data_IF_459211096924
#
_entry.id   IF_459211096924
#
_cell.length_a   1.000
_cell.length_b   1.000
_cell.length_c   1.000
_cell.angle_alpha   90.00
_cell.angle_beta   90.00
_cell.angle_gamma   90.00
#
_symmetry.space_group_name_H-M   'P 1'
#
loop_
_entity.id
_entity.type
_entity.pdbx_description
1 polymer ?
#
# COMPACT_ATOMS: atom_id res chain seq x y z
N UNK A 1 -14.15 -21.43 10.23
CA UNK A 1 -13.46 -21.01 9.02
C UNK A 1 -11.94 -20.98 9.94
N UNK A 2 -11.08 -20.82 9.24
CA UNK A 2 -9.92 -20.64 9.44
C UNK A 2 -9.56 -19.24 10.42
N UNK A 3 -8.36 -19.30 11.04
CA UNK A 3 -8.22 -18.09 11.73
C UNK A 3 -6.98 -17.63 10.87
N UNK A 4 -6.79 -16.38 10.39
CA UNK A 4 -6.10 -15.58 9.13
C UNK A 4 -4.84 -14.80 9.58
N UNK A 5 -4.03 -14.60 9.58
CA UNK A 5 -3.00 -13.69 10.12
C UNK A 5 -2.53 -12.81 8.81
N UNK A 6 -2.89 -11.18 8.73
CA UNK A 6 -2.33 -10.84 7.92
C UNK A 6 -0.74 -9.79 8.90
N UNK A 7 0.38 -9.70 8.09
CA UNK A 7 1.68 -8.85 8.56
C UNK A 7 1.45 -7.99 7.80
N UNK A 8 1.54 -6.95 8.37
CA UNK A 8 1.46 -5.46 7.58
C UNK A 8 0.29 -4.63 7.44
N UNK A 9 0.28 -3.47 7.90
CA UNK A 9 -1.40 -2.90 8.06
C UNK A 9 -1.32 -1.97 7.14
N UNK A 10 -0.20 -1.91 5.81
CA UNK A 10 -0.18 -0.89 4.71
C UNK A 10 -1.18 -0.78 3.89
N UNK A 11 -1.07 0.00 2.49
CA UNK A 11 -2.37 -0.03 1.93
C UNK A 11 -2.87 -1.48 1.10
N UNK A 12 -2.19 -2.64 1.38
CA UNK A 12 -2.05 -3.88 0.67
C UNK A 12 -2.82 -4.82 1.82
N UNK A 13 -2.22 -4.72 3.17
CA UNK A 13 -3.08 -5.67 4.22
C UNK A 13 -4.60 -5.01 4.15
N UNK A 14 -4.44 -3.83 4.35
CA UNK A 14 -5.92 -2.72 5.02
C UNK A 14 -6.87 -3.26 4.07
N UNK A 15 -6.36 -3.42 2.66
CA UNK A 15 -7.39 -3.68 1.46
C UNK A 15 -7.60 -5.19 1.11
N UNK A 16 -6.62 -5.79 1.79
CA UNK A 16 -6.76 -7.76 1.74
C UNK A 16 -8.09 -8.01 2.81
N UNK A 17 -7.45 -7.28 3.80
CA UNK A 17 -8.72 -7.30 4.90
C UNK A 17 -10.26 -7.10 4.75
N UNK A 18 -10.33 -5.36 3.90
CA UNK A 18 -11.40 -5.02 3.52
C UNK A 18 -12.38 -6.14 2.39
N UNK A 19 -11.25 -7.11 1.48
CA UNK A 19 -12.01 -7.48 0.71
C UNK A 19 -12.40 -9.04 1.19
N UNK A 20 -12.17 -9.53 2.37
CA UNK A 20 -12.06 -10.31 3.12
C UNK A 20 -13.35 -10.10 4.09
N UNK A 21 -13.92 -9.24 4.79
CA UNK A 21 -14.87 -8.93 5.31
C UNK A 21 -15.97 -8.62 4.50
N UNK A 22 -15.83 -7.99 3.64
CA UNK A 22 -17.00 -7.57 2.24
C UNK A 22 -17.80 -8.95 1.13
N UNK A 23 -16.57 -9.86 1.76
CA UNK A 23 -16.99 -11.42 1.18
C UNK A 23 -17.88 -12.16 2.16
N UNK A 24 -17.92 -12.02 3.43
CA UNK A 24 -18.50 -12.50 4.07
C UNK A 24 -17.58 -13.31 5.30
N UNK A 25 -16.37 -12.85 5.14
CA UNK A 25 -15.03 -13.71 5.82
C UNK A 25 -15.10 -13.19 7.60
N UNK A 26 -15.36 -13.86 8.48
CA UNK A 26 -15.99 -13.15 9.98
C UNK A 26 -14.48 -12.73 10.42
N UNK A 27 -14.76 -11.18 10.66
CA UNK A 27 -13.67 -10.13 11.22
C UNK A 27 -12.63 -10.69 12.36
N UNK A 28 -13.30 -11.58 13.13
CA UNK A 28 -13.56 -11.89 14.70
C UNK A 28 -12.01 -12.93 13.89
N UNK A 29 -11.55 -13.73 13.10
CA UNK A 29 -10.85 -14.87 12.65
C UNK A 29 -9.98 -14.01 11.70
N UNK A 30 -9.77 -12.34 11.63
CA UNK A 30 -9.15 -12.06 10.98
C UNK A 30 -7.97 -11.06 12.30
N UNK A 31 -6.58 -11.15 11.86
CA UNK A 31 -5.49 -10.56 12.79
C UNK A 31 -4.79 -9.74 11.86
N UNK A 32 -4.47 -8.55 11.99
CA UNK A 32 -3.80 -7.56 11.19
C UNK A 32 -2.20 -7.19 12.19
N UNK A 33 -1.11 -7.66 11.47
CA UNK A 33 -0.19 -7.38 13.13
C UNK A 33 0.94 -6.07 11.94
N UNK A 34 1.45 -4.85 12.90
CA UNK A 34 2.13 -4.07 12.12
C UNK A 34 2.95 -3.74 13.71
N UNK A 35 4.27 -3.21 13.23
CA UNK A 35 5.74 -2.37 13.47
C UNK A 35 5.06 -0.98 14.31
N UNK A 36 3.72 -0.47 13.54
CA UNK A 36 3.45 1.09 14.22
C UNK A 36 2.30 0.84 14.64
N UNK A 37 1.68 2.03 14.52
CA UNK A 37 0.35 2.63 15.31
C UNK A 37 -0.69 2.77 14.68
N UNK A 38 -2.00 2.53 15.66
CA UNK A 38 -2.86 2.91 15.33
C UNK A 38 -3.25 4.05 14.13
N UNK A 39 -4.18 4.82 12.98
CA UNK A 39 -4.05 5.91 12.73
C UNK A 39 -4.39 7.03 13.84
N UNK A 40 -4.80 7.00 15.03
CA UNK A 40 -5.05 7.41 16.01
C UNK A 40 -3.92 8.02 17.00
N UNK A 41 -2.97 7.17 17.21
CA UNK A 41 -1.91 7.45 17.91
C UNK A 41 -0.47 7.64 16.75
N UNK A 42 -0.55 6.96 15.14
CA UNK A 42 0.52 7.33 14.53
C UNK A 42 1.17 8.87 14.38
N UNK A 43 2.04 9.04 14.47
CA UNK A 43 2.99 9.74 14.63
C UNK A 43 3.01 10.59 13.27
N UNK A 44 3.85 11.94 12.89
CA UNK A 44 4.17 12.50 11.37
C UNK A 44 6.06 11.63 11.23
N UNK A 45 6.38 11.41 12.21
CA UNK A 45 8.26 10.28 11.59
C UNK A 45 7.64 9.01 11.34
N UNK A 46 6.41 8.47 11.49
CA UNK A 46 6.27 7.00 11.15
C UNK A 46 5.55 6.86 10.05
N UNK A 47 6.32 7.67 8.92
CA UNK A 47 6.10 7.69 7.47
C UNK A 47 5.31 6.36 6.69
N UNK A 48 6.23 5.28 7.28
CA UNK A 48 6.72 3.89 6.81
C UNK A 48 5.64 2.46 7.24
N UNK A 49 5.34 2.71 8.55
CA UNK A 49 4.44 2.04 9.23
C UNK A 49 3.40 2.35 10.11
N UNK A 50 2.31 1.35 10.29
CA UNK A 50 1.26 1.69 10.81
C UNK A 50 0.21 1.48 9.94
N UNK A 51 -1.41 2.07 10.74
CA UNK A 51 -1.91 1.57 9.46
C UNK A 51 -2.26 2.49 8.14
N UNK A 52 -2.02 2.00 7.33
CA UNK A 52 -2.07 2.27 5.56
C UNK A 52 -0.52 2.58 5.05
N UNK A 53 0.26 2.37 5.90
CA UNK A 53 2.13 2.57 5.99
C UNK A 53 2.29 4.06 5.20
N UNK A 54 3.16 3.62 4.04
CA UNK A 54 3.76 5.00 3.18
C UNK A 54 2.27 5.32 2.87
N UNK A 55 1.27 4.83 2.23
CA UNK A 55 0.10 5.56 1.63
C UNK A 55 -1.28 6.32 2.72
N UNK A 56 -0.74 6.45 3.62
CA UNK A 56 -1.35 7.16 4.56
C UNK A 56 -0.48 8.80 5.02
N UNK A 57 0.49 8.72 4.38
CA UNK A 57 1.43 9.87 4.59
C UNK A 57 2.14 10.46 3.36
N UNK A 58 1.71 9.56 2.34
CA UNK A 58 1.78 10.22 0.75
C UNK A 58 1.05 11.23 0.69
N UNK A 59 1.44 11.75 -0.51
CA UNK A 59 0.54 12.92 -1.83
C UNK A 59 -0.56 12.32 -1.83
N UNK A 60 -1.32 11.57 -1.45
CA UNK A 60 -2.75 11.10 -2.29
C UNK A 60 -2.73 10.41 -3.22
N UNK A 61 -1.84 10.45 -4.15
CA UNK A 61 -1.39 9.59 -5.63
C UNK A 61 -2.31 8.44 -5.79
N UNK A 62 -2.99 7.97 -6.38
CA UNK A 62 -3.24 6.48 -6.71
C UNK A 62 -2.98 6.64 -8.23
N UNK A 63 -1.99 5.98 -8.50
CA UNK A 63 -1.75 5.48 -10.17
C UNK A 63 -2.38 4.55 -10.67
N UNK A 64 -3.28 4.71 -11.99
CA UNK A 64 -4.25 3.76 -12.34
C UNK A 64 -3.59 3.35 -14.02
N UNK A 65 -2.74 2.41 -13.61
CA UNK A 65 -1.45 2.31 -14.90
C UNK A 65 -0.95 0.93 -14.11
N UNK A 66 -0.82 0.05 -15.31
CA UNK A 66 -0.41 -1.75 -15.02
C UNK A 66 1.52 -1.56 -15.57
N UNK A 67 1.85 -0.12 -16.24
CA UNK A 67 3.38 -0.78 -16.32
C UNK A 67 3.53 0.66 -15.32
N UNK A 68 3.22 1.05 -13.93
CA UNK A 68 3.93 1.96 -13.16
C UNK A 68 3.67 1.44 -11.35
N UNK A 69 4.82 1.39 -10.79
CA UNK A 69 4.78 0.70 -9.65
C UNK A 69 4.75 -0.53 -9.62
N UNK A 70 4.18 -1.37 -9.66
CA UNK A 70 4.50 -3.19 -9.91
C UNK A 70 4.23 -3.71 -11.05
N UNK A 71 4.40 -5.12 -10.90
CA UNK A 71 4.43 -6.17 -12.30
C UNK A 71 3.48 -6.98 -12.21
N UNK A 72 1.89 -6.10 -11.75
CA UNK A 72 1.15 -7.02 -11.37
C UNK A 72 0.03 -7.75 -12.86
N UNK A 73 0.69 -6.97 -13.68
CA UNK A 73 -0.45 -7.75 -15.18
C UNK A 73 0.33 -9.12 -15.02
N UNK A 74 1.92 -9.05 -14.86
CA UNK A 74 2.32 -10.28 -15.03
C UNK A 74 1.85 -11.85 -14.05
N UNK A 75 1.12 -11.63 -13.67
CA UNK A 75 0.60 -12.24 -12.48
C UNK A 75 -0.62 -12.54 -12.69
N UNK A 76 -1.60 -11.75 -13.26
CA UNK A 76 -2.92 -11.72 -13.31
C UNK A 76 -3.17 -11.55 -14.37
N UNK A 77 -2.97 -10.67 -15.57
CA UNK A 77 -3.26 -10.43 -16.74
C UNK A 77 -3.95 -9.20 -16.66
N UNK A 78 -3.83 -8.31 -17.39
CA UNK A 78 -4.21 -6.48 -17.57
C UNK A 78 -5.80 -6.46 -17.33
N UNK A 79 -6.49 -7.07 -17.55
CA UNK A 79 -7.88 -6.79 -17.22
C UNK A 79 -8.46 -7.00 -15.57
N UNK A 80 -7.26 -8.22 -15.20
CA UNK A 80 -7.54 -8.06 -13.42
C UNK A 80 -7.00 -7.23 -12.80
N UNK A 81 -5.94 -6.76 -13.34
CA UNK A 81 -5.06 -5.92 -12.71
C UNK A 81 -6.22 -4.65 -12.71
N UNK A 82 -6.37 -4.14 -13.64
CA UNK A 82 -6.86 -2.87 -13.90
C UNK A 82 -8.43 -2.96 -12.91
N UNK A 83 -9.02 -4.31 -13.04
CA UNK A 83 -10.69 -4.74 -11.88
C UNK A 83 -10.10 -4.29 -10.57
N UNK A 84 -8.72 -4.99 -10.44
CA UNK A 84 -8.25 -4.78 -8.65
C UNK A 84 -7.47 -3.12 -8.58
N UNK A 85 -6.69 -2.48 -9.47
CA UNK A 85 -7.02 -0.87 -9.03
C UNK A 85 -7.96 -0.25 -8.69
N UNK A 86 -9.04 -0.60 -9.80
CA UNK A 86 -10.42 -0.11 -9.47
C UNK A 86 -10.60 -0.35 -8.07
N UNK A 87 -10.56 -1.50 -7.91
CA UNK A 87 -11.47 -1.79 -6.36
C UNK A 87 -10.67 -0.89 -5.12
N UNK A 88 -9.38 -0.74 -5.24
CA UNK A 88 -8.25 -0.13 -4.45
C UNK A 88 -9.06 1.45 -4.63
N UNK A 89 -9.09 1.96 -5.87
CA UNK A 89 -9.52 3.34 -5.76
C UNK A 89 -10.97 3.52 -5.35
N UNK A 90 -11.82 2.61 -5.08
CA UNK A 90 -13.21 2.66 -4.69
C UNK A 90 -13.41 2.24 -3.23
N UNK A 91 -12.53 1.70 -2.45
CA UNK A 91 -12.20 1.84 -1.14
C UNK A 91 -11.39 2.75 -0.37
N UNK A 92 -10.71 3.66 -1.49
CA UNK A 92 -10.34 5.32 -0.96
C UNK A 92 -11.86 5.87 -0.88
N UNK A 93 -12.09 5.91 -2.06
CA UNK A 93 -13.40 6.95 -1.76
C UNK A 93 -14.33 6.63 -1.01
N UNK A 94 -14.64 5.08 -0.46
CA UNK A 94 -15.86 4.76 0.52
C UNK A 94 -15.47 5.63 2.02
N UNK A 95 -14.17 5.18 1.86
CA UNK A 95 -13.40 5.87 3.42
C UNK A 95 -13.20 7.53 3.42
N UNK A 96 -13.36 7.76 2.16
CA UNK A 96 -12.79 9.39 2.11
C UNK A 96 -14.60 10.21 2.69
N UNK A 97 -13.93 11.34 3.85
CA UNK A 97 -14.84 11.98 4.26
C UNK A 97 -15.86 13.46 3.36
N UNK A 98 -15.25 13.14 2.18
CA UNK A 98 -15.47 14.16 0.78
C UNK A 98 -15.35 13.25 -0.50
N UNK A 99 -16.16 12.31 -0.65
CA UNK A 99 -15.76 11.24 -1.95
C UNK A 99 -16.22 11.87 -3.31
N UNK A 100 -16.74 12.75 -3.24
CA UNK A 100 -16.96 13.75 -4.37
C UNK A 100 -14.95 14.64 -4.63
N UNK A 101 -14.28 15.02 -3.34
CA UNK A 101 -13.30 15.55 -4.12
C UNK A 101 -12.33 14.44 -4.94
N UNK A 102 -12.18 13.12 -4.47
CA UNK A 102 -11.86 12.61 -5.41
C UNK A 102 -11.77 12.65 -7.06
N UNK A 103 -10.62 12.69 -7.64
CA UNK A 103 -10.48 13.50 -8.67
C UNK A 103 -9.38 12.29 -9.59
N UNK A 104 -9.78 12.06 -10.88
CA UNK A 104 -9.13 11.47 -11.92
C UNK A 104 -8.41 12.34 -12.58
N UNK A 105 -6.79 12.58 -12.86
CA UNK A 105 -6.37 13.40 -13.71
C UNK A 105 -6.21 12.49 -15.20
N UNK A 106 -6.46 12.68 -16.50
CA UNK A 106 -6.31 11.57 -17.45
C UNK A 106 -5.43 12.96 -18.24
N UNK A 107 -4.29 12.35 -17.92
CA UNK A 107 -4.00 13.54 -19.56
C UNK A 107 -3.97 12.97 -21.14
N UNK A 108 -3.99 13.87 -21.73
CA UNK A 108 -4.55 13.62 -23.23
C UNK A 108 -3.40 13.65 -24.10
N UNK A 109 -1.89 14.22 -24.23
CA UNK A 109 -1.12 14.42 -25.16
C UNK A 109 0.10 14.65 -24.79
N UNK A 110 1.11 14.39 -25.61
CA UNK A 110 2.35 14.56 -24.88
C UNK A 110 2.52 16.10 -26.03
N UNK A 111 3.13 16.75 -25.17
CA UNK A 111 3.25 18.33 -25.30
C UNK A 111 4.36 18.38 -26.08
N UNK A 112 3.84 19.05 -27.41
CA UNK A 112 5.36 19.79 -28.52
C UNK A 112 6.74 20.00 -27.93
N UNK A 113 6.20 21.04 -27.29
CA UNK A 113 7.76 21.94 -26.68
C UNK A 113 8.80 20.95 -25.48
N UNK A 114 8.50 19.77 -25.43
CA UNK A 114 9.18 18.89 -24.44
C UNK A 114 9.52 17.36 -25.72
N UNK A 115 8.62 16.99 -26.66
CA UNK A 115 9.54 16.19 -27.45
C UNK A 115 10.90 16.23 -28.00
N UNK A 116 11.55 17.52 -28.47
CA UNK A 116 13.08 17.55 -28.90
C UNK A 116 13.89 17.22 -27.65
N UNK A 117 13.55 17.04 -26.32
CA UNK A 117 14.34 17.29 -25.45
C UNK A 117 14.44 15.87 -24.35
N UNK A 118 12.81 15.13 -24.16
CA UNK A 118 12.75 14.49 -23.59
C UNK A 118 11.30 13.51 -24.24
N UNK A 119 11.15 12.32 -23.66
CA UNK A 119 10.11 11.84 -23.50
C UNK A 119 9.27 11.55 -22.27
N UNK A 120 7.85 11.84 -22.69
CA UNK A 120 7.30 12.24 -21.54
C UNK A 120 5.96 10.81 -21.26
N UNK A 121 5.91 10.34 -19.89
CA UNK A 121 5.18 9.12 -20.06
C UNK A 121 4.28 9.59 -19.14
N UNK A 122 2.97 9.49 -19.44
CA UNK A 122 1.90 10.12 -18.83
C UNK A 122 0.37 8.93 -18.54
N UNK A 123 0.06 9.27 -17.85
CA UNK A 123 -0.66 7.86 -16.98
C UNK A 123 -2.10 8.45 -16.05
N UNK A 124 -3.07 8.17 -16.12
CA UNK A 124 -4.31 8.78 -15.16
C UNK A 124 -3.85 8.27 -13.65
N UNK A 125 -4.10 9.32 -12.97
CA UNK A 125 -3.78 9.57 -11.82
C UNK A 125 -5.25 10.25 -11.22
N UNK A 126 -5.71 9.33 -10.01
CA UNK A 126 -6.61 9.42 -9.09
C UNK A 126 -5.89 9.88 -7.90
N UNK A 127 -6.40 11.11 -7.48
CA UNK A 127 -6.09 12.36 -6.51
C UNK A 127 -7.01 12.26 -5.33
N UNK A 128 -6.82 11.70 -4.30
CA UNK A 128 -7.91 11.43 -2.81
C UNK A 128 -7.34 12.51 -1.50
N UNK A 129 -6.60 13.56 -2.01
CA UNK A 129 -6.13 15.01 -1.23
C UNK A 129 -5.35 14.36 -0.35
N UNK A 130 -4.10 14.81 -0.18
CA UNK A 130 -2.62 14.95 0.92
C UNK A 130 -3.62 15.01 2.22
N UNK A 131 -4.50 15.81 2.34
CA UNK A 131 -5.43 16.48 3.78
C UNK A 131 -6.32 15.76 4.13
N UNK A 132 -6.99 14.22 3.35
CA UNK A 132 -7.78 13.68 4.07
C UNK A 132 -7.11 12.48 4.22
N UNK A 133 -6.06 12.05 3.77
CA UNK A 133 -5.27 10.66 4.15
C UNK A 133 -5.37 10.03 6.01
N UNK A 134 -5.35 11.21 6.76
CA UNK A 134 -5.41 10.89 7.51
C UNK A 134 -7.07 10.44 8.20
N UNK A 135 -7.95 11.42 8.28
CA UNK A 135 -9.01 10.70 8.18
C UNK A 135 -9.80 9.91 7.62
N UNK A 136 -9.22 9.74 6.36
CA UNK A 136 -9.66 8.19 5.12
C UNK A 136 -9.16 6.99 6.23
N UNK A 137 -7.53 7.62 6.80
CA UNK A 137 -7.44 6.02 7.73
C UNK A 137 -7.79 6.09 8.75
N UNK A 138 -8.79 6.78 9.26
CA UNK A 138 -9.15 6.97 10.77
C UNK A 138 -10.41 6.17 10.31
N UNK A 139 -11.35 6.64 9.66
CA UNK A 139 -12.75 5.62 9.01
C UNK A 139 -12.53 4.33 8.10
N UNK A 140 -11.58 4.39 7.52
CA UNK A 140 -11.27 2.89 7.37
C UNK A 140 -10.55 1.80 8.16
N UNK A 141 -9.86 2.49 9.68
CA UNK A 141 -9.97 1.66 10.69
C UNK A 141 -10.89 0.86 11.42
N UNK A 142 -11.97 2.46 11.69
CA UNK A 142 -13.26 2.18 12.39
C UNK A 142 -14.26 1.28 11.98
N UNK A 143 -14.17 0.93 10.45
CA UNK A 143 -14.79 0.06 9.80
C UNK A 143 -14.36 -1.57 9.92
N UNK A 144 -13.06 -1.55 10.06
CA UNK A 144 -12.66 -3.06 10.04
C UNK A 144 -12.82 -3.38 11.92
N UNK A 145 -12.48 -2.80 12.96
CA UNK A 145 -12.74 -2.63 14.05
C UNK A 145 -14.25 -3.31 14.28
N UNK A 146 -14.82 -2.32 13.76
CA UNK A 146 -16.50 -2.47 13.71
C UNK A 146 -17.57 -3.95 13.00
N UNK A 147 -16.44 -4.56 11.59
CA UNK A 147 -16.17 -6.00 11.26
C UNK A 147 -15.80 -7.09 12.92
N UNK A 148 -14.94 -6.60 13.56
CA UNK A 148 -14.66 -7.83 14.22
C UNK A 148 -12.76 -8.06 13.99
N UNK A 149 -11.95 -7.36 13.27
CA UNK A 149 -10.71 -7.77 12.92
C UNK A 149 -9.63 -6.99 14.24
N UNK A 150 -9.27 -8.24 14.37
CA UNK A 150 -8.35 -7.85 15.76
C UNK A 150 -6.99 -7.20 14.96
N UNK A 151 -6.25 -6.48 15.82
CA UNK A 151 -5.03 -5.45 15.71
C UNK A 151 -4.13 -5.91 16.28
N UNK A 152 -2.66 -6.08 16.17
CA UNK A 152 -1.35 -5.55 17.13
C UNK A 152 -0.37 -4.83 16.85
N UNK A 153 -0.46 -3.86 17.44
CA UNK A 153 0.37 -2.86 17.24
C UNK A 153 1.41 -2.53 18.01
N UNK A 154 2.51 -2.09 17.42
CA UNK A 154 3.87 -2.08 17.89
C UNK A 154 4.55 -3.33 17.87
N UNK A 155 4.09 -4.01 16.94
CA UNK A 155 4.42 -5.75 17.40
C UNK A 155 5.22 -6.07 15.91
N UNK A 156 6.30 -6.28 16.16
CA UNK A 156 7.20 -6.42 15.07
C UNK A 156 7.43 -8.04 14.60
N UNK A 157 7.04 -8.40 13.96
CA UNK A 157 7.04 -10.01 13.26
C UNK A 157 9.05 -9.86 12.87
N UNK A 158 9.62 -11.23 13.33
CA UNK A 158 10.66 -11.25 13.43
C UNK A 158 11.09 -13.23 12.61
N UNK A 159 10.50 -13.31 12.29
CA UNK A 159 10.38 -14.85 12.16
C UNK A 159 9.03 -15.44 11.75
N UNK A 160 8.80 -16.07 10.48
CA UNK A 160 7.24 -17.22 10.50
C UNK A 160 7.92 -18.63 10.50
N UNK A 161 6.82 -19.73 10.90
CA UNK A 161 7.50 -20.49 10.88
C UNK A 161 5.81 -21.58 10.07
N UNK A 162 6.24 -22.59 9.28
CA UNK A 162 4.83 -23.02 8.84
C UNK A 162 5.34 -24.46 9.44
N UNK A 163 4.56 -25.30 10.06
CA UNK A 163 3.55 -26.23 10.94
C UNK A 163 2.77 -26.47 10.94
N UNK A 164 2.29 -28.11 10.21
CA UNK A 164 1.28 -29.11 10.86
C UNK A 164 -0.02 -28.04 9.92
N UNK A 165 0.00 -27.27 9.08
CA UNK A 165 -0.57 -27.00 8.25
C UNK A 165 -0.94 -25.46 9.46
N UNK A 166 -0.57 -25.17 10.04
CA UNK A 166 -0.19 -23.64 10.88
C UNK A 166 0.91 -22.37 10.77
N UNK A 167 0.75 -21.24 10.56
CA UNK A 167 1.49 -20.43 10.54
C UNK A 167 1.99 -19.91 11.90
N UNK A 168 3.17 -20.09 12.58
CA UNK A 168 3.47 -19.73 13.77
C UNK A 168 4.35 -18.76 13.35
N UNK A 169 4.99 -17.15 14.68
CA UNK A 169 5.58 -16.79 14.34
C UNK A 169 6.29 -15.72 15.67
N UNK A 170 7.24 -15.57 14.93
CA UNK A 170 7.90 -14.64 16.56
C UNK A 170 7.90 -13.55 16.13
N UNK A 171 7.50 -12.56 17.39
CA UNK A 171 7.64 -11.38 17.31
C UNK A 171 7.73 -10.11 19.11
N UNK A 172 8.36 -9.89 18.42
CA UNK A 172 8.61 -8.26 19.42
C UNK A 172 7.97 -7.40 19.52
N UNK A 173 7.02 -6.92 20.52
CA UNK A 173 6.05 -5.83 20.87
C UNK A 173 6.95 -5.01 21.59
N UNK A 174 6.83 -3.47 21.27
CA UNK A 174 7.10 -2.30 21.69
C UNK A 174 7.06 -1.99 22.96
N UNK A 175 5.74 -2.09 23.21
CA UNK A 175 5.31 -1.76 24.33
C UNK A 175 4.91 -2.77 25.75
N UNK A 176 5.56 -4.06 25.25
CA UNK A 176 5.74 -4.93 26.41
C UNK A 176 6.82 -5.55 25.98
N UNK A 177 7.82 -5.98 27.30
CA UNK A 177 8.73 -6.39 27.15
C UNK A 177 8.64 -8.11 26.89
N UNK A 178 8.82 -8.59 25.69
CA UNK A 178 8.57 -10.33 25.64
C UNK A 178 8.15 -10.20 24.40
N UNK A 179 8.50 -11.70 23.43
CA UNK A 179 7.85 -12.08 22.59
C UNK A 179 7.30 -13.10 22.61
N UNK A 180 6.28 -13.85 21.54
CA UNK A 180 5.75 -14.85 21.72
C UNK A 180 5.65 -15.63 19.80
N UNK A 181 4.98 -16.86 20.33
CA UNK A 181 4.59 -17.43 19.30
C UNK A 181 2.85 -17.85 19.36
N UNK A 182 2.48 -16.94 17.84
CA UNK A 182 0.93 -17.17 17.84
C UNK A 182 0.86 -18.25 16.55
N UNK A 183 -0.40 -19.18 16.71
CA UNK A 183 -0.74 -19.88 15.53
C UNK A 183 -1.76 -19.87 14.71
N UNK A 184 -1.86 -19.64 13.31
CA UNK A 184 -3.03 -19.29 12.39
C UNK A 184 -2.70 -20.25 11.24
N UNK A 185 -3.87 -20.19 10.82
CA UNK A 185 -4.22 -20.96 9.66
C UNK A 185 -3.67 -20.34 8.10
N UNK A 186 -4.10 -19.45 7.86
CA UNK A 186 -3.80 -18.82 6.44
C UNK A 186 -2.64 -17.63 6.99
N UNK A 187 -1.70 -17.10 5.96
CA UNK A 187 -1.00 -15.98 6.30
C UNK A 187 -1.12 -15.52 4.50
N UNK A 188 -1.21 -13.56 5.22
CA UNK A 188 -1.51 -12.84 3.95
C UNK A 188 0.28 -11.67 4.53
N UNK A 189 0.90 -12.01 3.55
CA UNK A 189 2.29 -11.13 4.02
C UNK A 189 2.37 -9.47 3.10
N UNK A 190 2.18 -8.77 3.58
CA UNK A 190 1.70 -7.45 3.10
C UNK A 190 3.09 -6.44 3.62
N UNK A 191 4.11 -6.52 3.76
CA UNK A 191 5.22 -5.84 5.06
C UNK A 191 5.88 -4.71 4.10
N UNK A 192 5.47 -4.66 3.01
CA UNK A 192 5.86 -3.11 1.90
C UNK A 192 7.40 -3.20 1.95
N UNK A 193 7.71 -1.74 1.67
CA UNK A 193 8.87 -1.13 1.61
C UNK A 193 10.17 -1.14 2.75
N UNK A 194 9.63 -1.38 4.00
CA UNK A 194 9.98 -1.58 5.53
C UNK A 194 9.99 -3.04 6.06
N UNK A 195 9.76 -3.91 5.08
CA UNK A 195 9.54 -5.25 5.39
C UNK A 195 10.53 -5.92 4.50
N UNK A 196 11.49 -5.22 3.30
CA UNK A 196 12.36 -5.81 2.13
C UNK A 196 13.51 -6.94 2.56
N UNK A 197 13.86 -6.51 3.47
CA UNK A 197 14.57 -7.81 4.54
C UNK A 197 14.09 -8.92 5.13
N UNK A 198 13.02 -8.51 5.31
CA UNK A 198 12.54 -9.30 6.10
C UNK A 198 11.48 -10.58 4.97
N UNK A 199 11.14 -10.00 4.60
CA UNK A 199 10.62 -10.62 2.98
C UNK A 199 11.51 -11.64 2.33
N UNK A 200 13.00 -11.15 2.16
CA UNK A 200 13.75 -11.39 1.68
C UNK A 200 14.81 -12.84 2.27
N UNK A 201 14.55 -12.32 3.61
CA UNK A 201 15.19 -13.55 4.54
C UNK A 201 14.10 -14.99 4.44
N UNK A 202 12.66 -14.68 4.81
CA UNK A 202 11.32 -15.39 4.73
C UNK A 202 11.94 -16.01 3.11
N UNK A 203 12.21 -15.61 1.92
CA UNK A 203 12.45 -16.54 0.70
C UNK A 203 13.38 -17.19 0.46
N UNK A 204 14.39 -16.64 1.40
CA UNK A 204 15.80 -17.20 1.21
C UNK A 204 15.75 -18.68 2.41
N UNK A 205 14.73 -18.70 3.45
CA UNK A 205 14.74 -19.56 4.37
C UNK A 205 13.41 -20.81 3.72
N UNK A 206 12.79 -20.07 3.26
CA UNK A 206 11.58 -21.25 2.29
C UNK A 206 12.13 -21.18 0.84
N UNK A 207 13.30 -21.21 0.59
CA UNK A 207 13.68 -21.67 -0.78
C UNK A 207 12.56 -20.58 -1.89
N UNK A 208 12.12 -20.09 -1.80
CA UNK A 208 10.81 -18.91 -2.41
C UNK A 208 11.89 -18.58 -3.60
N UNK A 209 11.39 -18.44 -4.69
CA UNK A 209 12.22 -18.32 -6.26
C UNK A 209 12.42 -16.70 -6.24
N UNK A 210 12.91 -15.84 -6.26
CA UNK A 210 13.28 -14.19 -6.21
C UNK A 210 13.91 -13.90 -7.24
N UNK A 211 13.63 -12.53 -8.39
CA UNK A 211 14.07 -11.82 -9.01
C UNK A 211 14.11 -10.21 -8.68
N UNK A 212 15.93 -10.40 -8.62
CA UNK A 212 15.99 -8.98 -8.54
C UNK A 212 15.61 -7.63 -9.68
N UNK A 213 14.89 -6.80 -9.42
CA UNK A 213 14.49 -6.03 -10.30
C UNK A 213 15.75 -4.94 -10.18
N UNK A 214 15.59 -4.43 -11.99
CA UNK A 214 16.62 -3.44 -11.79
C UNK A 214 15.93 -1.58 -11.13
N UNK A 215 17.25 -1.14 -10.39
CA UNK A 215 17.04 0.04 -9.48
C UNK A 215 16.88 1.29 -10.68
N UNK A 216 15.79 1.84 -10.17
CA UNK A 216 15.41 3.18 -10.89
C UNK A 216 16.54 4.26 -10.34
N UNK A 217 17.34 4.95 -11.26
CA UNK A 217 17.94 6.23 -10.38
C UNK A 217 17.48 7.07 -11.45
N UNK A 218 17.33 8.46 -10.62
CA UNK A 218 16.72 9.50 -11.08
C UNK A 218 17.28 10.72 -10.28
N UNK A 219 17.34 12.33 -10.42
CA UNK A 219 16.92 13.30 -10.13
C UNK A 219 15.76 14.10 -9.49
N UNK A 220 15.73 14.77 -8.58
CA UNK A 220 14.42 15.06 -8.26
C UNK A 220 15.03 16.96 -8.46
N UNK A 221 14.15 17.08 -8.84
CA UNK A 221 14.43 18.69 -9.64
C UNK A 221 12.98 19.36 -8.94
N UNK A 222 13.97 20.34 -8.05
CA UNK A 222 12.23 21.11 -7.47
C UNK A 222 12.83 22.93 -8.02
N UNK A 223 11.94 23.49 -8.44
CA UNK A 223 11.71 25.05 -8.83
C UNK A 223 10.06 25.87 -8.56
N UNK A 224 9.98 27.11 -8.27
CA UNK A 224 8.81 27.75 -8.33
C UNK A 224 7.78 27.08 -9.45
N UNK A 225 6.57 27.39 -9.22
CA UNK A 225 5.29 25.84 -9.76
C UNK A 225 5.79 27.14 -11.02
N UNK A 226 5.62 27.84 -11.12
CA UNK A 226 5.68 29.23 -12.72
C UNK A 226 6.26 28.52 -13.83
N UNK A 227 7.28 27.69 -13.19
CA UNK A 227 8.25 27.13 -14.54
C UNK A 227 7.85 25.98 -14.93
N UNK A 228 6.99 25.40 -14.32
CA UNK A 228 6.19 23.89 -14.22
C UNK A 228 4.74 24.20 -14.89
N UNK A 229 4.28 25.07 -14.67
CA UNK A 229 2.90 25.24 -15.62
C UNK A 229 2.08 24.92 -16.46
N UNK A 230 2.99 24.75 -17.31
CA UNK A 230 2.54 24.27 -18.75
C UNK A 230 3.07 22.87 -18.80
N UNK A 231 3.53 22.20 -17.43
CA UNK A 231 3.57 20.55 -17.78
C UNK A 231 2.38 20.42 -16.56
N UNK A 232 1.99 21.09 -15.46
CA UNK A 232 0.90 20.74 -14.54
C UNK A 232 -0.51 21.00 -15.07
N UNK A 233 -0.76 21.97 -15.90
CA UNK A 233 -1.77 22.33 -17.03
C UNK A 233 -2.23 21.10 -17.83
N UNK A 234 -1.07 20.02 -18.08
CA UNK A 234 -1.69 18.54 -18.64
C UNK A 234 -1.53 17.86 -17.78
N UNK A 235 -1.06 17.13 -17.08
CA UNK A 235 -1.27 16.02 -16.04
C UNK A 235 -0.67 16.62 -15.01
N UNK A 236 -1.68 16.20 -13.62
CA UNK A 236 -0.91 16.21 -12.18
C UNK A 236 0.72 15.72 -11.79
N UNK A 237 0.58 14.52 -12.52
CA UNK A 237 1.76 13.50 -11.72
C UNK A 237 2.34 13.26 -13.83
N UNK A 238 3.74 13.27 -14.05
CA UNK A 238 4.05 13.13 -15.45
C UNK A 238 5.89 12.91 -14.73
N UNK A 239 6.36 11.55 -15.69
CA UNK A 239 7.27 11.15 -15.73
C UNK A 239 8.13 11.64 -17.16
N UNK A 240 9.67 12.45 -17.05
CA UNK A 240 10.35 12.90 -18.20
C UNK A 240 11.12 11.99 -17.97
N UNK A 241 11.44 11.03 -19.42
CA UNK A 241 12.74 10.15 -19.78
C UNK A 241 13.58 10.88 -20.43
N UNK A 242 14.70 10.79 -20.52
CA UNK A 242 15.90 11.12 -21.51
C UNK A 242 15.66 10.19 -22.64
N UNK A 243 15.35 10.53 -23.90
CA UNK A 243 15.85 9.84 -25.27
C UNK A 243 16.81 9.31 -25.80
#
# INVERSE_FOLDING_TARGET
MEKLVIIGAGVAGVNAATKLVDNGYPGELITIIDMGNDPYKRKPEEVMTGFMGAGGWSDGKLTYHTSIGGHMSKYCGEDKAMSLFSEVIENFKRFHPKPEAVQCSNPVAEPEFIKPYFGLRLFPVWHVGTDYLHEIGKNWYDFLCSKGVNFHWNTKVSKVFFEDNRVAFEYVNRDRKGGGTLGYNRLIFGVGKSGIDFGKRLAEHYELPTEAKPVQIGVRFEAPQKHFQKLIDISYDFKLYRK
#
